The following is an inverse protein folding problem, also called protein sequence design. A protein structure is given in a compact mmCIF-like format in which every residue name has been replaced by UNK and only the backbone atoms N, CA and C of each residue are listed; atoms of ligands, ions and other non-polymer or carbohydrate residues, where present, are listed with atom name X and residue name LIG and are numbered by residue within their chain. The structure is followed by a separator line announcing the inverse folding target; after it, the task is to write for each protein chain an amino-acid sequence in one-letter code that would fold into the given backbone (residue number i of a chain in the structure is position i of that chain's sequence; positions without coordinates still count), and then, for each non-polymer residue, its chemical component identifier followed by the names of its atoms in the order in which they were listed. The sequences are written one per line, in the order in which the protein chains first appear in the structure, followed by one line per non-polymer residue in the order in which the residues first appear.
data_IF_561941395245
#
_entry.id   IF_561941395245
#
_cell.length_a   1.000
_cell.length_b   1.000
_cell.length_c   1.000
_cell.angle_alpha   90.00
_cell.angle_beta   90.00
_cell.angle_gamma   90.00
#
_symmetry.space_group_name_H-M   'P 1'
#
loop_
_entity.id
_entity.type
_entity.pdbx_description
1 polymer ?
#
# COMPACT_ATOMS: atom_id res chain seq x y z
N UNK A 1 36.06 22.27 -29.60
CA UNK A 1 34.34 21.65 -30.18
C UNK A 1 33.86 20.94 -28.87
N UNK A 2 33.03 21.04 -27.66
CA UNK A 2 31.57 21.64 -28.07
C UNK A 2 31.25 20.10 -28.42
N UNK A 3 29.92 19.13 -27.33
CA UNK A 3 29.16 20.00 -26.90
C UNK A 3 28.45 18.54 -25.78
N UNK A 4 28.72 17.85 -24.86
CA UNK A 4 28.13 17.01 -24.48
C UNK A 4 27.97 17.07 -23.11
N UNK A 5 27.44 18.14 -22.30
CA UNK A 5 26.70 18.69 -21.10
C UNK A 5 25.45 18.44 -21.17
N UNK A 6 24.73 16.82 -21.47
CA UNK A 6 23.55 16.86 -21.30
C UNK A 6 22.69 17.19 -19.95
N UNK A 7 22.17 18.21 -19.36
CA UNK A 7 21.11 18.68 -19.05
C UNK A 7 21.15 17.60 -17.65
N UNK A 8 21.61 17.92 -16.68
CA UNK A 8 21.43 17.38 -15.79
C UNK A 8 21.04 18.22 -14.63
N UNK A 9 20.04 18.20 -15.07
CA UNK A 9 18.78 19.13 -14.51
C UNK A 9 18.79 18.87 -12.83
N UNK A 10 19.75 20.17 -11.96
CA UNK A 10 19.57 19.75 -10.37
C UNK A 10 18.37 19.20 -9.90
N UNK A 11 18.84 18.21 -8.78
CA UNK A 11 17.79 17.75 -7.85
C UNK A 11 16.71 18.57 -7.27
N UNK A 12 15.27 18.61 -7.60
CA UNK A 12 14.06 19.48 -7.56
C UNK A 12 13.61 18.71 -6.29
N UNK A 13 13.22 19.90 -4.77
CA UNK A 13 12.85 19.28 -3.84
C UNK A 13 11.17 19.12 -4.45
N UNK A 14 10.79 18.45 -3.69
CA UNK A 14 9.46 18.39 -3.93
C UNK A 14 8.21 19.19 -3.68
N UNK A 15 8.35 20.18 -2.90
CA UNK A 15 7.66 21.65 -2.98
C UNK A 15 7.96 21.95 -4.44
N UNK A 16 8.39 21.97 -4.76
CA UNK A 16 8.56 23.09 -6.65
C UNK A 16 8.50 21.82 -7.95
N UNK A 17 7.78 20.75 -7.46
CA UNK A 17 6.78 20.00 -8.55
C UNK A 17 5.27 20.34 -8.60
N UNK A 18 4.91 20.77 -9.40
CA UNK A 18 3.30 21.04 -10.02
C UNK A 18 2.82 19.95 -9.08
N UNK A 19 1.47 20.27 -9.06
CA UNK A 19 0.54 19.62 -7.98
C UNK A 19 0.32 18.40 -8.51
N UNK A 20 0.03 18.22 -10.50
CA UNK A 20 -0.18 16.84 -10.51
C UNK A 20 0.09 16.23 -11.09
N UNK A 21 2.21 16.36 -11.52
CA UNK A 21 2.95 15.64 -11.13
C UNK A 21 3.41 15.30 -9.98
N UNK A 22 3.28 16.15 -9.26
CA UNK A 22 2.85 15.38 -7.50
C UNK A 22 2.43 13.76 -7.54
N UNK A 23 0.99 14.32 -8.13
CA UNK A 23 -0.47 13.41 -7.62
C UNK A 23 0.14 12.28 -8.47
N UNK A 24 0.89 12.14 -9.76
CA UNK A 24 1.47 11.33 -10.50
C UNK A 24 2.52 10.11 -10.00
N UNK A 25 2.90 11.23 -9.56
CA UNK A 25 4.16 10.36 -8.60
C UNK A 25 3.99 9.48 -7.62
N UNK A 26 3.17 10.46 -6.71
CA UNK A 26 2.59 9.09 -5.76
C UNK A 26 1.92 8.30 -5.77
N UNK A 27 0.41 8.33 -7.33
CA UNK A 27 -0.15 7.54 -7.26
C UNK A 27 0.86 6.11 -8.22
N UNK A 28 1.90 6.67 -8.60
CA UNK A 28 2.73 5.50 -9.75
C UNK A 28 3.44 4.92 -8.00
N UNK A 29 3.89 5.52 -7.48
CA UNK A 29 4.47 5.02 -5.96
C UNK A 29 3.77 3.85 -5.45
N UNK A 30 2.50 3.85 -5.50
CA UNK A 30 1.56 3.74 -4.57
C UNK A 30 0.99 2.62 -4.94
N UNK A 31 0.76 2.32 -6.65
CA UNK A 31 0.98 1.61 -7.67
C UNK A 31 1.98 0.01 -7.75
N UNK A 32 3.52 0.69 -7.09
CA UNK A 32 4.45 -0.41 -6.77
C UNK A 32 4.88 -0.62 -5.68
N UNK A 33 4.18 0.34 -5.02
CA UNK A 33 4.04 -0.39 -3.00
C UNK A 33 2.83 -1.88 -3.50
N UNK A 34 1.49 -1.73 -4.28
CA UNK A 34 0.79 -2.82 -4.11
C UNK A 34 1.33 -4.05 -4.95
N UNK A 35 1.83 -3.83 -6.34
CA UNK A 35 2.61 -4.61 -6.69
C UNK A 35 3.63 -5.75 -6.21
N UNK A 36 4.24 -4.88 -5.57
CA UNK A 36 5.24 -5.37 -4.52
C UNK A 36 4.49 -6.48 -3.27
N UNK A 37 3.51 -6.12 -2.87
CA UNK A 37 3.15 -6.93 -2.08
C UNK A 37 2.43 -7.58 -2.33
N UNK A 38 1.55 -7.94 -3.87
CA UNK A 38 0.95 -8.85 -4.67
C UNK A 38 2.40 -9.82 -4.55
N UNK A 39 3.35 -9.67 -5.19
CA UNK A 39 4.37 -10.34 -5.50
C UNK A 39 5.05 -11.26 -3.96
N UNK A 40 5.48 -10.48 -2.72
CA UNK A 40 5.50 -10.78 -1.44
C UNK A 40 4.61 -11.57 -0.85
N UNK A 41 3.57 -12.70 -1.64
CA UNK A 41 3.09 -13.64 -1.15
C UNK A 41 3.31 -14.07 0.39
N UNK A 42 4.69 -14.21 0.73
CA UNK A 42 4.92 -15.06 1.83
C UNK A 42 5.07 -13.96 3.18
N UNK A 43 4.72 -12.01 2.74
CA UNK A 43 4.60 -11.78 3.83
C UNK A 43 3.20 -11.41 4.07
N UNK A 44 2.70 -12.30 5.29
CA UNK A 44 1.42 -12.22 6.03
C UNK A 44 1.18 -10.93 6.82
N UNK A 45 -0.58 -10.70 6.76
CA UNK A 45 -0.70 -9.36 7.27
C UNK A 45 -0.56 -9.34 8.53
N UNK A 46 -0.80 -10.10 9.08
CA UNK A 46 -0.39 -10.08 10.57
C UNK A 46 1.09 -9.84 10.72
N UNK A 47 2.16 -10.26 10.29
CA UNK A 47 3.45 -10.04 10.60
C UNK A 47 3.84 -8.31 10.21
N UNK A 48 3.03 -7.95 8.88
CA UNK A 48 2.86 -6.46 8.83
C UNK A 48 2.52 -5.58 9.80
N UNK A 49 1.06 -6.02 10.44
CA UNK A 49 0.73 -5.35 11.56
C UNK A 49 1.27 -5.62 12.50
N UNK A 50 1.77 -6.15 12.84
CA UNK A 50 3.06 -6.48 14.23
C UNK A 50 4.56 -5.85 14.12
N UNK A 51 4.93 -5.35 12.78
CA UNK A 51 6.08 -4.77 12.50
C UNK A 51 6.01 -3.47 12.58
N UNK A 52 5.14 -2.76 11.44
CA UNK A 52 4.70 -1.67 10.79
C UNK A 52 3.27 -0.69 11.29
N UNK A 53 2.42 -1.55 11.98
CA UNK A 53 1.34 -1.20 12.36
C UNK A 53 -0.12 -0.99 11.33
N UNK A 54 0.55 -1.18 10.27
CA UNK A 54 -0.47 -1.38 8.82
C UNK A 54 0.00 -2.90 8.02
N UNK A 55 -1.29 -2.57 7.39
CA UNK A 55 -1.12 -4.51 6.11
C UNK A 55 -2.02 -3.78 4.94
N UNK A 56 -1.93 -5.05 4.22
CA UNK A 56 -3.06 -4.63 2.66
C UNK A 56 -4.33 -4.30 3.02
N UNK A 57 -5.16 -4.85 4.33
CA UNK A 57 -6.39 -4.35 4.35
C UNK A 57 -5.75 -2.82 4.95
N UNK A 58 -5.17 -2.74 5.27
CA UNK A 58 -5.23 -1.13 5.97
C UNK A 58 -5.24 -0.18 4.33
N UNK A 59 -4.46 -0.36 3.61
CA UNK A 59 -3.90 -0.24 2.17
C UNK A 59 -5.49 -0.13 1.78
N UNK A 60 -6.38 -1.27 1.76
CA UNK A 60 -7.92 -0.89 0.91
C UNK A 60 -8.62 -0.39 1.22
N UNK A 61 -8.71 -0.21 3.33
CA UNK A 61 -9.40 0.74 3.73
C UNK A 61 -9.28 2.13 3.32
N UNK A 62 -7.86 2.75 3.24
CA UNK A 62 -7.90 4.08 2.79
C UNK A 62 -8.20 4.12 1.76
N UNK A 63 -7.72 3.12 0.50
CA UNK A 63 -8.33 3.36 -0.68
C UNK A 63 -9.71 4.04 -0.97
N UNK A 64 -10.98 2.90 -0.11
CA UNK A 64 -11.99 3.41 0.33
C UNK A 64 -12.53 4.48 0.34
N UNK A 65 -11.92 4.90 2.36
CA UNK A 65 -11.61 6.36 2.48
C UNK A 65 -11.56 7.08 2.03
N UNK A 66 -10.95 7.34 0.83
CA UNK A 66 -10.30 8.67 -0.07
C UNK A 66 -11.40 8.38 -0.95
N UNK A 67 -12.05 7.28 -1.78
CA UNK A 67 -13.19 7.42 -2.41
C UNK A 67 -14.45 7.83 -1.89
N UNK A 68 -14.32 7.24 -0.46
CA UNK A 68 -15.78 8.26 0.47
C UNK A 68 -15.99 9.24 0.48
N UNK A 69 -14.42 10.40 0.72
CA UNK A 69 -14.20 11.40 0.85
C UNK A 69 -14.55 12.32 -0.53
N UNK A 70 -14.36 11.25 -1.61
CA UNK A 70 -14.48 12.15 -2.93
C UNK A 70 -16.34 11.98 -3.55
N UNK A 71 -16.98 11.25 -2.98
CA UNK A 71 -18.15 10.66 -3.27
C UNK A 71 -18.16 9.85 -4.34
N UNK A 72 -17.13 8.76 -4.46
CA UNK A 72 -17.20 8.14 -5.41
C UNK A 72 -17.72 6.71 -5.17
N UNK A 73 -18.66 6.19 -4.93
CA UNK A 73 -18.95 4.69 -4.54
C UNK A 73 -17.87 3.71 -5.11
N UNK A 74 -17.30 3.30 -3.99
CA UNK A 74 -16.68 2.24 -4.01
C UNK A 74 -16.98 0.72 -3.02
N UNK A 75 -16.92 -0.20 -2.94
CA UNK A 75 -17.51 -1.03 -2.09
C UNK A 75 -16.03 -1.75 -1.43
N UNK A 76 -15.82 -2.31 -0.09
CA UNK A 76 -14.75 -2.76 0.54
C UNK A 76 -14.70 -3.85 -0.54
N UNK A 77 -14.61 -4.57 -0.82
CA UNK A 77 -14.47 -5.64 -1.52
C UNK A 77 -13.70 -5.77 -2.89
N UNK A 78 -14.41 -3.82 -4.07
CA UNK A 78 -13.62 -3.66 -4.69
C UNK A 78 -12.03 -3.00 -3.89
N UNK A 79 -12.27 -2.19 -3.35
CA UNK A 79 -11.07 -1.47 -2.92
C UNK A 79 -10.23 -2.90 -2.17
N UNK A 80 -10.16 -4.03 -1.90
CA UNK A 80 -9.68 -5.23 -1.80
C UNK A 80 -8.85 -5.60 -2.70
N UNK A 81 -9.70 -5.97 -3.77
CA UNK A 81 -9.60 -6.19 -5.14
C UNK A 81 -8.50 -5.35 -6.36
N UNK A 82 -8.60 -4.06 -5.88
CA UNK A 82 -7.59 -3.45 -6.03
C UNK A 82 -5.87 -3.04 -5.21
N UNK A 83 -6.52 -3.79 -3.90
CA UNK A 83 -5.25 -3.86 -3.42
C UNK A 83 -4.62 -5.57 -3.81
N UNK A 84 -5.13 -6.49 -3.78
CA UNK A 84 -4.54 -7.83 -4.12
C UNK A 84 -4.45 -8.35 -5.26
N UNK A 85 -5.33 -7.86 -6.18
CA UNK A 85 -5.07 -7.95 -7.70
C UNK A 85 -6.24 -9.10 -8.15
N UNK A 86 -6.94 -9.53 -7.05
CA UNK A 86 -8.38 -10.65 -7.49
C UNK A 86 -8.45 -10.53 -6.44
N UNK A 87 -10.15 -11.10 -6.61
CA UNK A 87 -11.25 -11.36 -5.04
C UNK A 87 -10.35 -12.07 -3.67
N UNK A 88 -10.35 -10.93 -2.73
CA UNK A 88 -10.05 -11.04 -1.13
C UNK A 88 -10.26 -12.74 -1.02
N UNK A 89 -10.87 -13.83 -1.26
CA UNK A 89 -11.51 -15.02 -0.92
C UNK A 89 -10.57 -15.96 -1.56
N UNK A 90 -10.03 -15.55 -2.83
CA UNK A 90 -9.93 -16.54 -3.84
C UNK A 90 -7.99 -16.01 -3.70
N UNK A 91 -7.53 -14.84 -2.99
CA UNK A 91 -6.35 -14.65 -2.11
C UNK A 91 -5.94 -15.52 -1.00
N UNK A 92 -6.98 -15.23 0.15
CA UNK A 92 -6.75 -15.73 1.35
C UNK A 92 -6.90 -17.38 1.04
N UNK A 93 -7.69 -18.30 0.37
CA UNK A 93 -7.40 -19.56 -0.18
C UNK A 93 -6.30 -19.91 -0.49
N UNK A 94 -5.25 -18.83 -1.43
CA UNK A 94 -4.40 -19.39 -2.25
C UNK A 94 -2.56 -19.44 -1.11
N UNK A 95 -3.16 -17.73 -0.30
CA UNK A 95 -1.83 -17.54 0.09
C UNK A 95 -2.17 -16.95 1.76
N UNK A 96 -3.16 -17.05 1.92
CA UNK A 96 -3.23 -16.85 3.84
C UNK A 96 -2.95 -17.98 4.48
N UNK A 97 -1.80 -18.01 5.24
CA UNK A 97 -1.47 -19.02 6.65
C UNK A 97 -2.49 -18.79 7.71
N UNK A 98 -2.80 -20.12 8.53
CA UNK A 98 -3.16 -19.95 10.33
C UNK A 98 -1.60 -19.18 10.76
N UNK A 99 -2.39 -17.88 11.98
CA UNK A 99 -1.34 -17.80 12.63
C UNK A 99 -0.80 -17.74 13.61
N UNK A 100 0.59 -17.96 14.37
CA UNK A 100 1.17 -18.43 15.27
C UNK A 100 0.59 -18.38 16.45
N UNK A 101 0.60 -18.51 17.59
CA UNK A 101 0.30 -18.07 18.81
C UNK A 101 1.20 -16.77 19.29
N UNK A 102 2.55 -17.06 18.87
CA UNK A 102 3.47 -15.49 18.99
C UNK A 102 2.70 -14.37 18.09
N UNK A 103 2.55 -14.45 16.78
CA UNK A 103 1.79 -13.57 15.86
C UNK A 103 0.71 -13.10 16.34
N UNK A 104 -0.51 -13.81 16.69
CA UNK A 104 -1.43 -13.09 17.80
C UNK A 104 -0.65 -12.67 18.39
N UNK A 105 -0.19 -13.03 19.53
CA UNK A 105 0.01 -12.35 20.86
C UNK A 105 0.75 -11.14 20.71
N UNK A 106 1.65 -11.21 19.32
CA UNK A 106 2.01 -9.60 18.95
C UNK A 106 1.11 -8.67 18.38
N UNK A 107 -0.15 -9.32 17.87
CA UNK A 107 -0.73 -8.71 17.26
C UNK A 107 -1.91 -7.78 18.21
N UNK A 108 -2.38 -8.87 19.39
CA UNK A 108 -2.74 -8.32 20.46
C UNK A 108 -2.49 -6.94 21.06
N UNK A 109 -0.90 -7.00 21.46
CA UNK A 109 0.14 -6.25 21.65
C UNK A 109 -0.02 -5.16 21.00
N UNK A 110 0.12 -5.29 19.72
CA UNK A 110 -0.03 -3.72 18.83
C UNK A 110 -1.76 -3.15 19.10
N UNK A 111 -2.37 -3.88 19.07
CA UNK A 111 -3.96 -3.40 19.03
C UNK A 111 -3.95 -2.79 20.39
N UNK A 112 -3.59 -3.28 21.20
CA UNK A 112 -3.51 -2.66 23.29
C UNK A 112 -2.48 -1.46 23.35
N UNK A 113 -1.56 -0.95 21.81
CA UNK A 113 -0.93 0.01 22.47
C UNK A 113 -1.91 1.33 21.84
N UNK A 114 -2.76 1.12 20.98
CA UNK A 114 -3.37 2.02 20.17
C UNK A 114 -1.91 2.64 19.35
N UNK A 115 -2.78 3.57 18.29
CA UNK A 115 -3.10 4.30 17.16
C UNK A 115 -3.76 5.49 17.42
#
# INVERSE_FOLDING_TARGET
MRLDSQNRKAPRPMSEIDPQTQTELEAAVFRRLVAHLRNRTDVQNIDLMNLAGFCRNCLSNWLKDAADEKGVPLTKDASREAVYGMPYDAWKAQHQKEASAEQQAGFAAQQAKGH
#
